data_IF_472443574128
#
_entry.id   IF_472443574128
#
_cell.length_a   1.000
_cell.length_b   1.000
_cell.length_c   1.000
_cell.angle_alpha   90.00
_cell.angle_beta   90.00
_cell.angle_gamma   90.00
#
_symmetry.space_group_name_H-M   'P 1'
#
loop_
_entity.id
_entity.type
_entity.pdbx_description
1 polymer ?
#
# COMPACT_ATOMS: atom_id res chain seq x y z
N UNK A 1 -55.67 -30.65 55.34
CA UNK A 1 -54.98 -29.41 54.52
C UNK A 1 -53.54 -29.74 54.01
N UNK A 2 -53.44 -30.17 52.60
CA UNK A 2 -52.40 -30.63 52.45
C UNK A 2 -51.42 -29.85 51.53
N UNK A 3 -50.23 -28.82 51.99
CA UNK A 3 -49.56 -28.34 51.42
C UNK A 3 -48.35 -28.78 50.34
N UNK A 4 -48.76 -28.47 48.80
CA UNK A 4 -47.73 -29.28 48.43
C UNK A 4 -46.61 -28.37 47.83
N UNK A 5 -45.28 -28.72 47.86
CA UNK A 5 -44.00 -28.20 47.97
C UNK A 5 -43.97 -28.36 45.88
N UNK A 6 -43.98 -26.99 45.33
CA UNK A 6 -43.26 -27.12 44.04
C UNK A 6 -42.01 -26.57 43.92
N UNK A 7 -40.85 -27.60 43.94
CA UNK A 7 -39.47 -26.98 43.08
C UNK A 7 -39.36 -26.70 41.89
N UNK A 8 -38.71 -25.67 41.49
CA UNK A 8 -38.57 -25.52 39.73
C UNK A 8 -37.58 -26.65 39.41
N UNK A 9 -37.47 -27.43 38.41
CA UNK A 9 -36.15 -27.73 37.59
C UNK A 9 -35.37 -26.69 37.28
N UNK A 10 -33.78 -27.18 37.51
CA UNK A 10 -33.17 -26.32 37.53
C UNK A 10 -32.15 -27.34 35.86
N UNK A 11 -32.96 -26.46 35.11
CA UNK A 11 -32.23 -26.97 33.71
C UNK A 11 -30.97 -26.40 33.46
N UNK A 12 -30.08 -27.41 33.87
CA UNK A 12 -28.46 -27.13 33.14
C UNK A 12 -28.44 -27.66 31.50
N UNK A 13 -28.92 -26.96 30.63
CA UNK A 13 -28.78 -27.16 29.41
C UNK A 13 -27.58 -26.52 29.11
N UNK A 14 -26.37 -27.65 29.41
CA UNK A 14 -25.20 -26.53 27.65
C UNK A 14 -25.63 -26.48 26.72
N UNK A 15 -25.68 -25.82 26.33
CA UNK A 15 -26.33 -25.54 24.36
C UNK A 15 -25.03 -26.72 23.67
N UNK A 16 -25.50 -27.53 23.21
CA UNK A 16 -24.81 -28.37 22.26
C UNK A 16 -24.05 -27.58 20.73
N UNK A 17 -22.97 -27.07 20.98
CA UNK A 17 -22.46 -26.67 19.87
C UNK A 17 -22.45 -27.51 18.74
N UNK A 18 -23.61 -26.48 17.74
CA UNK A 18 -24.45 -26.85 16.38
C UNK A 18 -23.26 -28.00 15.33
N UNK A 19 -23.49 -28.74 14.95
CA UNK A 19 -23.06 -29.50 13.94
C UNK A 19 -21.96 -29.21 12.99
N UNK A 20 -22.59 -27.72 12.57
CA UNK A 20 -21.90 -27.18 11.48
C UNK A 20 -20.94 -26.56 12.33
N UNK A 21 -20.73 -26.41 13.43
CA UNK A 21 -19.16 -25.28 13.96
C UNK A 21 -18.35 -25.95 13.81
N UNK A 22 -17.96 -27.26 14.44
CA UNK A 22 -17.47 -28.30 14.75
C UNK A 22 -16.68 -28.97 13.30
N UNK A 23 -17.52 -29.44 12.11
CA UNK A 23 -17.26 -29.61 10.85
C UNK A 23 -16.14 -28.44 10.33
N UNK A 24 -16.72 -27.26 10.71
CA UNK A 24 -15.81 -25.77 9.93
C UNK A 24 -14.52 -25.75 10.95
N UNK A 25 -14.23 -25.99 12.07
CA UNK A 25 -12.99 -25.87 12.59
C UNK A 25 -12.13 -26.70 12.45
N UNK A 26 -12.18 -28.27 12.14
CA UNK A 26 -12.18 -29.10 11.29
C UNK A 26 -11.39 -28.59 9.97
N UNK A 27 -12.51 -28.50 9.10
CA UNK A 27 -11.82 -27.71 7.81
C UNK A 27 -10.71 -26.66 7.83
N UNK A 28 -10.92 -25.46 8.73
CA UNK A 28 -9.82 -24.25 9.25
C UNK A 28 -8.56 -25.13 9.12
N UNK A 29 -8.83 -25.98 10.56
CA UNK A 29 -7.05 -27.05 11.09
C UNK A 29 -6.65 -27.96 9.84
N UNK A 30 -7.68 -28.15 8.76
CA UNK A 30 -7.21 -29.34 7.51
C UNK A 30 -6.51 -28.28 6.85
N UNK A 31 -6.80 -27.01 6.70
CA UNK A 31 -5.87 -25.83 5.73
C UNK A 31 -4.98 -25.49 6.47
N UNK A 32 -4.87 -25.09 7.66
CA UNK A 32 -3.91 -24.69 8.63
C UNK A 32 -2.28 -25.67 8.38
N UNK A 33 -2.86 -27.30 8.53
CA UNK A 33 -1.56 -28.32 8.69
C UNK A 33 -1.17 -28.39 7.61
N UNK A 34 -1.38 -27.94 5.77
CA UNK A 34 -1.03 -28.15 4.76
C UNK A 34 -0.15 -26.80 4.26
N UNK A 35 -0.44 -25.53 5.47
CA UNK A 35 0.63 -24.21 5.27
C UNK A 35 1.93 -24.54 5.85
N UNK A 36 2.64 -23.65 5.56
CA UNK A 36 4.19 -24.15 6.32
C UNK A 36 3.91 -22.91 7.18
N UNK A 37 5.05 -23.20 8.07
CA UNK A 37 5.36 -22.65 9.67
C UNK A 37 4.91 -21.19 9.53
N UNK A 38 5.38 -20.01 8.51
CA UNK A 38 5.29 -18.76 8.53
C UNK A 38 3.99 -18.41 8.04
N UNK A 39 3.19 -19.22 6.93
CA UNK A 39 1.86 -19.11 6.46
C UNK A 39 0.78 -19.56 7.52
N UNK A 40 1.47 -20.45 8.57
CA UNK A 40 0.09 -20.76 9.42
C UNK A 40 0.37 -19.75 10.49
N UNK A 41 1.44 -18.88 10.96
CA UNK A 41 1.05 -17.99 12.00
C UNK A 41 -0.02 -16.40 11.20
N UNK A 42 0.38 -16.74 9.71
CA UNK A 42 -0.57 -15.64 9.42
C UNK A 42 -2.34 -16.39 9.44
N UNK A 43 -2.82 -17.36 8.86
CA UNK A 43 -3.82 -18.35 8.98
C UNK A 43 -4.29 -18.21 10.53
N UNK A 44 -3.38 -18.22 11.58
CA UNK A 44 -3.81 -17.97 13.07
C UNK A 44 -4.28 -16.33 13.29
N UNK A 45 -3.95 -15.40 12.17
CA UNK A 45 -4.23 -14.35 12.73
C UNK A 45 -5.98 -13.84 13.11
N UNK A 46 -6.48 -13.49 14.02
CA UNK A 46 -8.15 -12.68 14.57
C UNK A 46 -7.87 -11.54 14.63
N UNK A 47 -6.78 -10.38 14.96
CA UNK A 47 -7.48 -9.29 15.15
C UNK A 47 -5.76 -8.26 14.99
N UNK A 48 -6.05 -7.08 14.68
CA UNK A 48 -4.86 -6.09 15.17
C UNK A 48 -3.76 -6.29 13.56
N UNK A 49 -2.75 -5.13 14.01
CA UNK A 49 -1.68 -5.23 13.03
C UNK A 49 -1.02 -6.59 12.98
N UNK A 50 -0.61 -6.97 11.75
CA UNK A 50 0.56 -8.31 11.39
C UNK A 50 1.37 -7.83 10.55
N UNK A 51 2.74 -7.87 10.60
CA UNK A 51 3.99 -7.81 9.49
C UNK A 51 4.11 -9.27 9.47
N UNK A 52 4.28 -9.88 7.67
CA UNK A 52 4.54 -10.72 7.44
C UNK A 52 5.71 -10.68 6.70
N UNK A 53 7.00 -11.11 7.27
CA UNK A 53 8.60 -10.82 6.17
C UNK A 53 8.41 -12.46 5.60
N UNK A 54 8.80 -12.33 4.46
CA UNK A 54 8.89 -13.58 3.18
C UNK A 54 9.88 -13.23 2.36
N UNK A 55 10.81 -14.38 2.01
CA UNK A 55 11.22 -14.43 1.16
C UNK A 55 11.50 -14.83 -0.34
N UNK A 56 11.97 -14.39 -1.20
CA UNK A 56 11.38 -14.54 -2.82
C UNK A 56 10.72 -16.30 -2.96
N UNK A 57 9.68 -16.41 -3.42
CA UNK A 57 9.09 -17.78 -3.46
C UNK A 57 8.91 -18.52 -1.95
N UNK A 58 8.41 -17.82 -1.11
CA UNK A 58 8.05 -18.52 -0.10
C UNK A 58 6.51 -18.85 -0.18
N UNK A 59 5.72 -18.44 -0.74
CA UNK A 59 4.58 -18.61 -1.09
C UNK A 59 3.15 -17.50 -0.67
N UNK A 60 4.01 -16.11 -0.54
CA UNK A 60 3.16 -14.84 0.12
C UNK A 60 1.42 -15.26 -0.44
N UNK A 61 1.26 -14.76 -1.73
CA UNK A 61 -0.02 -15.25 -1.86
C UNK A 61 -0.78 -16.47 -1.46
N UNK A 62 -0.20 -17.87 -1.41
CA UNK A 62 -1.14 -18.98 -1.05
C UNK A 62 -1.17 -19.13 0.42
N UNK A 63 -0.24 -18.26 1.16
CA UNK A 63 -0.66 -17.99 2.51
C UNK A 63 -1.45 -17.12 2.84
N UNK A 64 -1.78 -16.26 2.27
CA UNK A 64 -2.23 -14.77 2.54
C UNK A 64 -3.93 -15.30 2.07
N UNK A 65 -4.25 -16.26 0.64
CA UNK A 65 -5.47 -16.86 0.62
C UNK A 65 -5.81 -17.56 1.32
N UNK A 66 -5.24 -18.71 1.98
CA UNK A 66 -5.62 -19.35 3.09
C UNK A 66 -6.26 -18.56 4.44
N UNK A 67 -5.00 -17.73 4.96
CA UNK A 67 -5.55 -16.79 5.95
C UNK A 67 -6.86 -16.24 5.78
N UNK A 68 -7.26 -15.63 4.55
CA UNK A 68 -8.36 -14.38 4.20
C UNK A 68 -9.49 -15.47 4.08
N UNK A 69 -9.20 -17.01 3.63
CA UNK A 69 -10.62 -17.57 3.49
C UNK A 69 -10.92 -17.99 4.95
N UNK A 70 -9.76 -18.56 5.98
CA UNK A 70 -9.88 -18.75 7.49
C UNK A 70 -10.72 -17.61 8.19
N UNK A 71 -9.73 -16.46 7.57
CA UNK A 71 -10.29 -15.13 8.19
C UNK A 71 -12.28 -14.81 8.05
N UNK A 72 -12.27 -15.37 6.77
CA UNK A 72 -13.89 -15.01 6.24
C UNK A 72 -14.92 -16.37 7.10
N UNK A 73 -14.42 -17.40 6.94
CA UNK A 73 -14.89 -18.65 7.48
C UNK A 73 -15.32 -18.18 9.05
N UNK A 74 -14.61 -17.06 9.78
CA UNK A 74 -14.62 -16.96 11.40
C UNK A 74 -15.25 -16.04 11.29
N UNK A 75 -15.36 -14.89 10.25
CA UNK A 75 -16.67 -13.88 10.05
C UNK A 75 -18.04 -14.16 10.01
N UNK A 76 -18.00 -15.77 9.08
CA UNK A 76 -19.21 -15.59 9.03
C UNK A 76 -19.81 -16.79 10.23
N UNK A 77 -18.85 -17.24 11.28
CA UNK A 77 -19.26 -17.86 12.39
C UNK A 77 -20.14 -16.94 13.23
N UNK A 78 -19.31 -15.40 13.50
CA UNK A 78 -19.75 -14.46 14.43
C UNK A 78 -21.08 -13.97 14.00
N UNK A 79 -21.26 -13.83 12.60
CA UNK A 79 -22.30 -13.24 11.85
C UNK A 79 -23.65 -13.74 12.02
N UNK A 80 -23.56 -15.14 12.37
CA UNK A 80 -24.53 -15.96 12.45
C UNK A 80 -25.25 -15.82 13.61
N UNK A 81 -24.17 -15.95 14.59
CA UNK A 81 -24.52 -15.45 16.22
C UNK A 81 -25.37 -14.00 16.66
N UNK A 82 -24.85 -13.21 15.63
CA UNK A 82 -26.14 -12.02 15.97
C UNK A 82 -26.77 -11.21 15.12
N UNK A 83 -27.55 -10.71 15.74
CA UNK A 83 -28.60 -10.59 14.64
C UNK A 83 -28.33 -9.35 14.15
N UNK A 84 -27.16 -8.41 13.91
CA UNK A 84 -27.07 -7.68 13.53
C UNK A 84 -26.45 -7.81 12.54
N UNK A 85 -26.85 -7.71 11.07
CA UNK A 85 -26.64 -8.52 9.63
C UNK A 85 -25.84 -7.00 8.99
N UNK A 86 -24.74 -6.41 9.03
CA UNK A 86 -24.06 -5.54 8.50
C UNK A 86 -22.84 -6.66 7.96
N UNK A 87 -23.35 -7.02 6.73
CA UNK A 87 -21.89 -8.01 6.16
C UNK A 87 -20.66 -6.80 5.61
N UNK A 88 -19.47 -6.93 6.77
CA UNK A 88 -18.26 -6.98 6.42
C UNK A 88 -17.53 -7.54 5.75
N UNK A 89 -16.91 -7.08 4.62
CA UNK A 89 -16.04 -7.60 4.01
C UNK A 89 -14.65 -7.88 4.39
N UNK A 90 -13.83 -8.30 3.81
CA UNK A 90 -12.47 -8.29 3.73
C UNK A 90 -11.97 -7.69 2.39
N UNK A 91 -10.75 -6.79 2.69
CA UNK A 91 -10.42 -6.19 1.47
C UNK A 91 -8.86 -7.25 0.99
N UNK A 92 -8.81 -7.25 0.54
CA UNK A 92 -7.10 -7.56 -0.22
C UNK A 92 -6.91 -7.04 -1.29
N UNK A 93 -5.59 -6.17 -0.89
CA UNK A 93 -4.96 -5.33 -2.06
C UNK A 93 -3.73 -5.85 -2.49
N UNK A 94 -3.67 -5.91 -3.70
CA UNK A 94 -2.01 -6.37 -4.57
C UNK A 94 -1.91 -5.44 -5.35
N UNK A 95 -0.46 -5.12 -6.13
CA UNK A 95 -0.36 -4.42 -7.08
C UNK A 95 -0.52 -4.06 -8.44
N UNK A 96 -0.65 -5.83 -8.83
CA UNK A 96 -1.24 -6.15 -10.37
C UNK A 96 -2.38 -6.68 -10.59
N UNK A 97 -3.09 -6.25 -11.49
CA UNK A 97 -4.68 -6.95 -12.04
C UNK A 97 -4.01 -8.46 -11.98
N UNK A 98 -3.27 -9.30 -12.31
CA UNK A 98 -2.93 -10.49 -12.82
C UNK A 98 -3.03 -11.43 -11.14
N UNK A 99 -2.33 -10.40 -9.96
CA UNK A 99 -2.14 -10.96 -8.67
C UNK A 99 -3.49 -10.75 -8.46
N UNK A 100 -4.44 -9.71 -8.42
CA UNK A 100 -6.09 -9.65 -8.48
C UNK A 100 -6.44 -11.04 -8.73
N UNK A 101 -6.51 -11.16 -10.16
CA UNK A 101 -7.23 -12.65 -10.32
C UNK A 101 -6.42 -14.08 -10.07
N UNK A 102 -5.20 -14.21 -9.37
CA UNK A 102 -4.47 -15.22 -8.96
C UNK A 102 -5.15 -15.30 -7.55
N UNK A 103 -5.12 -14.02 -6.68
CA UNK A 103 -5.38 -14.32 -5.19
C UNK A 103 -6.89 -14.09 -5.04
N UNK A 104 -8.14 -14.05 -6.06
CA UNK A 104 -8.77 -14.55 -5.82
C UNK A 104 -9.46 -15.35 -6.60
N UNK A 105 -9.27 -16.06 -7.47
CA UNK A 105 -9.43 -17.54 -7.54
C UNK A 105 -8.74 -18.26 -6.62
N UNK A 106 -7.56 -18.27 -5.50
CA UNK A 106 -7.54 -18.73 -4.57
C UNK A 106 -8.18 -19.10 -3.17
N UNK A 107 -8.59 -18.05 -2.96
CA UNK A 107 -9.56 -17.53 -1.56
C UNK A 107 -10.97 -18.32 -2.75
N UNK A 108 -11.20 -18.63 -3.43
CA UNK A 108 -12.72 -18.64 -3.73
C UNK A 108 -12.69 -20.17 -3.65
N UNK A 109 -11.48 -20.85 -4.20
CA UNK A 109 -11.24 -22.47 -4.16
C UNK A 109 -11.10 -22.73 -2.71
N UNK A 110 -10.09 -21.92 -1.69
CA UNK A 110 -10.30 -22.43 -0.57
C UNK A 110 -12.42 -22.31 0.25
N UNK A 111 -12.78 -21.49 0.28
CA UNK A 111 -13.96 -21.25 0.38
C UNK A 111 -15.21 -22.49 0.18
N UNK A 112 -14.78 -22.08 -1.34
CA UNK A 112 -15.80 -23.52 -2.42
C UNK A 112 -15.18 -25.26 -1.46
N UNK A 113 -14.01 -25.03 -1.65
CA UNK A 113 -13.47 -26.99 -1.50
C UNK A 113 -13.24 -27.49 -0.57
N UNK A 114 -12.39 -26.48 0.60
CA UNK A 114 -12.30 -26.92 1.63
C UNK A 114 -13.63 -26.48 2.87
N UNK A 115 -13.68 -25.18 2.90
CA UNK A 115 -14.85 -24.90 3.44
C UNK A 115 -16.49 -24.71 3.65
N UNK A 116 -16.43 -25.05 2.39
CA UNK A 116 -17.97 -25.00 1.70
C UNK A 116 -18.77 -24.11 2.01
N UNK A 117 -18.16 -23.33 1.96
CA UNK A 117 -18.61 -21.69 1.78
C UNK A 117 -19.35 -21.03 0.51
N UNK A 118 -20.49 -20.04 0.43
CA UNK A 118 -19.95 -18.86 -0.67
C UNK A 118 -18.72 -18.38 -0.70
N UNK A 119 -18.59 -17.73 -2.40
CA UNK A 119 -17.59 -17.48 -2.30
C UNK A 119 -17.80 -15.77 -2.48
N UNK A 120 -18.30 -15.21 -1.34
CA UNK A 120 -18.58 -13.78 -1.02
C UNK A 120 -17.95 -13.45 0.47
N UNK A 121 -17.65 -11.92 1.01
CA UNK A 121 -17.71 -11.70 2.19
C UNK A 121 -16.06 -11.13 1.81
N UNK A 122 -15.69 -11.13 0.88
CA UNK A 122 -14.20 -10.34 0.34
C UNK A 122 -13.95 -9.70 -0.75
N UNK A 123 -13.45 -8.68 -1.17
CA UNK A 123 -13.03 -7.90 -2.39
C UNK A 123 -11.16 -7.78 -2.53
N UNK A 124 -11.19 -8.03 -3.99
CA UNK A 124 -9.76 -7.92 -4.33
C UNK A 124 -9.63 -7.06 -5.30
N UNK A 125 -8.84 -6.04 -4.90
CA UNK A 125 -8.63 -5.06 -5.28
C UNK A 125 -6.99 -4.95 -6.14
N UNK A 126 -6.84 -3.96 -7.23
CA UNK A 126 -5.24 -3.69 -6.86
C UNK A 126 -5.71 -2.16 -6.13
N UNK A 127 -4.49 -2.12 -5.71
CA UNK A 127 -4.83 -0.32 -4.51
C UNK A 127 -4.98 0.32 -5.00
N UNK A 128 -4.68 0.93 -6.36
CA UNK A 128 -5.26 2.36 -7.32
C UNK A 128 -6.77 2.15 -7.59
N UNK A 129 -7.15 0.66 -7.86
CA UNK A 129 -8.20 0.45 -8.28
C UNK A 129 -9.48 0.59 -6.69
N UNK A 130 -9.25 0.51 -5.33
CA UNK A 130 -9.47 0.63 -4.66
C UNK A 130 -9.95 1.52 -4.27
N UNK A 131 -8.95 2.93 -4.08
CA UNK A 131 -8.82 4.00 -3.93
C UNK A 131 -10.01 4.67 -5.29
N UNK A 132 -9.60 4.41 -6.97
CA UNK A 132 -10.63 4.84 -7.51
C UNK A 132 -12.55 4.63 -6.89
N UNK A 133 -12.17 3.54 -6.68
CA UNK A 133 -13.41 2.99 -5.96
C UNK A 133 -14.25 3.50 -4.73
N UNK A 134 -13.79 3.74 -3.94
CA UNK A 134 -13.82 4.87 -2.95
C UNK A 134 -14.25 6.27 -3.30
N UNK A 135 -13.27 7.22 -4.09
CA UNK A 135 -13.90 8.24 -4.87
C UNK A 135 -14.89 8.34 -5.75
N UNK A 136 -14.89 7.07 -6.40
CA UNK A 136 -16.41 6.92 -7.16
C UNK A 136 -17.59 7.22 -6.45
N UNK A 137 -17.24 6.34 -5.30
CA UNK A 137 -18.57 6.34 -4.14
C UNK A 137 -19.34 7.58 -3.45
N UNK A 138 -18.14 8.17 -3.59
CA UNK A 138 -18.69 9.69 -2.72
C UNK A 138 -17.82 11.00 -4.04
N UNK A 139 -18.60 10.76 -5.32
CA UNK A 139 -17.95 12.11 -5.88
C UNK A 139 -17.57 13.69 -5.85
N UNK A 140 -18.27 14.61 -4.89
CA UNK A 140 -18.77 15.55 -4.24
C UNK A 140 -17.27 15.61 -3.43
N UNK A 141 -16.84 14.60 -2.38
CA UNK A 141 -15.92 14.61 -1.35
C UNK A 141 -14.53 14.03 -2.26
N UNK A 142 -14.37 13.32 -3.36
CA UNK A 142 -13.45 13.37 -4.23
C UNK A 142 -12.46 14.73 -4.74
N UNK A 143 -13.08 15.43 -4.93
CA UNK A 143 -12.47 16.70 -5.95
C UNK A 143 -12.27 16.07 -7.31
N UNK A 144 -12.37 14.77 -7.89
CA UNK A 144 -13.06 14.39 -9.05
C UNK A 144 -14.43 14.21 -9.64
N UNK A 145 -14.28 14.91 -11.21
CA UNK A 145 -15.19 15.14 -12.45
C UNK A 145 -14.95 13.31 -12.67
N UNK A 146 -15.65 12.71 -11.85
CA UNK A 146 -15.53 11.20 -12.51
C UNK A 146 -16.08 11.09 -14.06
N UNK A 147 -17.13 11.82 -14.45
CA UNK A 147 -17.45 11.14 -15.80
C UNK A 147 -16.54 11.70 -16.65
N UNK A 148 -16.03 12.49 -16.40
CA UNK A 148 -14.69 13.15 -17.64
C UNK A 148 -13.12 13.00 -17.40
N UNK A 149 -13.19 12.73 -16.56
CA UNK A 149 -11.83 12.19 -15.79
C UNK A 149 -11.17 11.03 -17.18
N UNK A 150 -9.70 11.54 -17.55
CA UNK A 150 -8.92 10.18 -17.73
C UNK A 150 -7.87 9.82 -17.19
N UNK A 151 -7.48 8.89 -17.09
CA UNK A 151 -6.32 8.34 -16.76
C UNK A 151 -5.27 8.49 -17.49
N UNK A 152 -4.27 8.78 -17.30
CA UNK A 152 -3.01 9.39 -18.23
C UNK A 152 -1.79 8.20 -17.76
N UNK A 153 -1.66 7.33 -18.68
CA UNK A 153 -0.11 6.39 -18.05
C UNK A 153 1.05 7.11 -18.31
N UNK A 154 2.08 6.27 -17.28
CA UNK A 154 3.30 7.10 -17.16
C UNK A 154 3.90 7.39 -18.23
N UNK A 155 3.97 6.91 -19.17
CA UNK A 155 4.44 8.02 -20.47
C UNK A 155 3.78 8.66 -21.10
N UNK A 156 2.35 8.85 -20.93
CA UNK A 156 1.66 10.13 -21.00
C UNK A 156 2.00 11.33 -20.03
N UNK A 157 2.34 11.62 -18.48
CA UNK A 157 2.84 11.85 -17.71
C UNK A 157 4.28 12.34 -18.21
N UNK A 158 4.99 11.85 -18.64
CA UNK A 158 6.18 12.05 -19.08
C UNK A 158 6.33 13.45 -20.24
N UNK A 159 5.15 13.30 -20.79
CA UNK A 159 5.00 14.18 -22.15
C UNK A 159 4.13 15.68 -21.47
N UNK A 160 3.76 15.24 -20.16
CA UNK A 160 2.87 16.69 -19.87
C UNK A 160 3.75 17.01 -18.87
N UNK A 161 5.12 16.01 -18.25
CA UNK A 161 6.57 16.81 -17.12
C UNK A 161 6.80 18.00 -18.29
N UNK A 162 6.92 17.23 -19.86
CA UNK A 162 8.10 18.09 -20.39
C UNK A 162 7.18 19.14 -20.94
N UNK A 163 6.13 19.40 -21.35
CA UNK A 163 5.48 20.55 -21.31
C UNK A 163 4.96 21.36 -20.08
N UNK A 164 4.95 21.01 -19.12
CA UNK A 164 5.13 21.95 -17.79
C UNK A 164 6.60 22.34 -17.70
N UNK A 165 7.70 22.03 -17.85
CA UNK A 165 8.91 22.35 -18.21
C UNK A 165 8.73 23.48 -18.91
N UNK A 166 8.27 23.45 -19.88
CA UNK A 166 8.31 24.41 -21.00
C UNK A 166 7.40 26.09 -21.00
N UNK A 167 6.78 25.27 -20.36
CA UNK A 167 5.94 26.60 -19.86
C UNK A 167 5.76 27.12 -18.30
N UNK A 168 6.50 26.08 -17.52
CA UNK A 168 7.61 26.96 -16.69
C UNK A 168 8.61 27.93 -17.35
N UNK A 169 9.81 27.69 -17.88
CA UNK A 169 10.41 28.02 -18.87
C UNK A 169 10.22 29.87 -19.18
N UNK A 170 9.00 29.56 -19.98
CA UNK A 170 8.28 30.63 -20.70
C UNK A 170 8.18 31.44 -19.34
N UNK A 171 7.38 31.43 -18.35
CA UNK A 171 6.60 32.27 -17.63
C UNK A 171 8.05 32.37 -16.77
N UNK A 172 9.04 31.98 -16.11
CA UNK A 172 10.36 32.26 -15.06
C UNK A 172 11.22 32.28 -15.98
N UNK A 173 11.31 33.21 -16.94
CA UNK A 173 12.80 33.87 -17.57
C UNK A 173 13.93 33.70 -16.78
N UNK A 174 13.59 34.64 -15.54
CA UNK A 174 14.84 35.17 -14.68
C UNK A 174 15.37 33.95 -13.92
N UNK A 175 14.26 32.76 -13.54
CA UNK A 175 15.16 31.55 -13.12
C UNK A 175 15.69 31.10 -13.59
N UNK A 176 15.16 30.40 -14.75
CA UNK A 176 15.82 29.87 -15.95
C UNK A 176 17.43 30.37 -16.10
N UNK A 177 17.74 31.35 -16.05
CA UNK A 177 18.99 32.20 -16.12
C UNK A 177 19.69 31.99 -15.35
N UNK A 178 19.01 32.30 -14.13
CA UNK A 178 20.03 32.20 -12.83
C UNK A 178 20.86 30.26 -12.57
N UNK A 179 19.81 29.56 -12.96
CA UNK A 179 20.76 27.92 -13.15
C UNK A 179 21.27 28.07 -14.25
N UNK A 180 21.47 28.91 -15.44
CA UNK A 180 22.24 28.73 -16.15
C UNK A 180 23.65 29.31 -15.80
N UNK A 181 23.91 30.45 -15.21
CA UNK A 181 24.76 31.43 -15.09
C UNK A 181 25.02 31.08 -13.60
N UNK A 182 24.92 29.75 -12.68
CA UNK A 182 25.57 29.41 -11.95
C UNK A 182 26.14 28.88 -11.71
N UNK A 183 26.78 27.94 -12.49
CA UNK A 183 27.69 27.80 -13.62
C UNK A 183 29.12 28.70 -14.05
N UNK A 184 29.91 28.91 -12.96
CA UNK A 184 30.57 29.95 -13.99
C UNK A 184 31.29 29.65 -15.26
N UNK A 185 31.08 30.60 -16.22
CA UNK A 185 30.77 30.04 -17.74
C UNK A 185 32.19 31.07 -18.03
N UNK A 186 33.04 30.07 -18.46
CA UNK A 186 34.65 30.52 -19.06
C UNK A 186 34.53 29.58 -20.63
N UNK A 187 33.22 29.62 -21.06
CA UNK A 187 33.15 28.79 -22.33
C UNK A 187 32.44 29.39 -23.55
N UNK A 188 32.99 28.81 -24.88
CA UNK A 188 32.44 28.79 -26.05
C UNK A 188 31.05 28.69 -26.26
N UNK A 189 30.46 29.77 -26.76
CA UNK A 189 29.10 29.61 -27.47
C UNK A 189 28.27 27.93 -27.59
N UNK A 190 28.90 27.39 -27.97
CA UNK A 190 28.61 26.11 -28.25
C UNK A 190 28.36 25.31 -26.97
N UNK A 191 29.61 25.34 -25.48
CA UNK A 191 29.25 24.78 -24.50
C UNK A 191 27.76 25.50 -24.09
N UNK A 192 27.91 26.57 -23.93
CA UNK A 192 26.41 27.30 -23.95
C UNK A 192 25.08 26.88 -24.12
N UNK A 193 25.38 26.42 -25.40
CA UNK A 193 24.58 26.30 -26.23
C UNK A 193 23.95 24.38 -25.76
N UNK A 194 24.52 23.74 -25.24
CA UNK A 194 24.68 22.27 -24.99
C UNK A 194 24.07 22.50 -23.50
N UNK A 195 24.64 22.97 -22.69
CA UNK A 195 24.30 23.27 -21.12
C UNK A 195 22.84 23.29 -21.13
N UNK A 196 22.53 24.79 -22.17
CA UNK A 196 20.78 24.89 -21.76
C UNK A 196 20.10 23.88 -22.67
N UNK A 197 20.34 22.90 -23.46
CA UNK A 197 19.72 21.96 -24.05
C UNK A 197 19.73 21.17 -23.05
N UNK A 198 20.82 20.29 -22.51
CA UNK A 198 20.45 19.78 -21.02
C UNK A 198 20.14 20.04 -20.34
N UNK A 199 19.71 21.04 -19.84
CA UNK A 199 19.45 21.38 -18.45
C UNK A 199 17.69 21.38 -18.80
N UNK A 200 17.41 22.24 -20.07
CA UNK A 200 15.99 21.87 -20.46
C UNK A 200 15.44 20.91 -20.96
N UNK A 201 16.22 19.79 -21.60
CA UNK A 201 15.49 18.57 -22.07
C UNK A 201 15.65 17.19 -21.04
N UNK A 202 16.67 17.23 -19.88
CA UNK A 202 17.18 16.33 -19.15
C UNK A 202 16.78 16.71 -17.96
N UNK A 203 17.65 17.66 -17.53
CA UNK A 203 17.84 17.64 -15.84
C UNK A 203 16.44 18.56 -15.52
N UNK A 204 15.50 19.27 -16.04
CA UNK A 204 14.48 20.26 -15.66
C UNK A 204 13.41 19.14 -15.28
N UNK A 205 13.08 17.59 -16.51
CA UNK A 205 12.22 17.14 -16.52
C UNK A 205 12.20 16.04 -15.65
N UNK A 206 13.44 15.62 -15.39
CA UNK A 206 14.38 14.43 -14.27
C UNK A 206 14.06 15.26 -13.07
N UNK A 207 14.05 15.94 -13.02
CA UNK A 207 13.79 16.71 -11.37
C UNK A 207 12.56 17.41 -11.37
N UNK A 208 11.56 17.75 -12.08
CA UNK A 208 10.10 18.04 -12.08
C UNK A 208 9.50 16.33 -12.00
N UNK A 209 10.01 15.10 -12.64
CA UNK A 209 9.24 14.08 -12.57
C UNK A 209 9.14 13.53 -11.35
N UNK A 210 10.92 13.18 -10.47
CA UNK A 210 11.15 12.88 -9.17
C UNK A 210 10.45 14.16 -7.73
N UNK A 211 10.23 15.10 -8.43
CA UNK A 211 10.08 15.81 -7.38
C UNK A 211 8.09 15.86 -6.79
N UNK A 212 7.46 15.97 -8.08
CA UNK A 212 6.28 15.41 -8.30
C UNK A 212 5.73 13.92 -7.90
N UNK A 213 6.40 12.95 -8.31
CA UNK A 213 5.81 12.05 -8.10
C UNK A 213 6.22 11.73 -5.89
N UNK A 214 7.05 12.44 -5.39
CA UNK A 214 8.13 12.47 -4.30
C UNK A 214 6.66 12.93 -3.09
N UNK A 215 6.46 14.01 -3.86
CA UNK A 215 5.38 15.26 -3.28
C UNK A 215 4.25 14.53 -2.96
N UNK A 216 3.63 13.79 -4.37
CA UNK A 216 2.41 13.26 -4.37
C UNK A 216 2.30 12.12 -3.55
N UNK A 217 3.13 11.10 -3.48
CA UNK A 217 3.36 10.07 -2.50
C UNK A 217 3.18 10.07 -1.04
N UNK A 218 3.80 11.54 -0.83
CA UNK A 218 4.14 12.38 0.89
C UNK A 218 2.24 12.81 0.94
N UNK A 219 1.47 13.18 -0.03
CA UNK A 219 0.68 13.95 0.19
C UNK A 219 0.79 15.04 0.35
N UNK A 220 1.98 16.04 -0.46
CA UNK A 220 2.83 17.22 -0.53
C UNK A 220 1.89 18.19 -1.86
N UNK A 221 1.87 19.67 -1.28
CA UNK A 221 1.21 20.38 -2.49
C UNK A 221 2.27 21.33 -2.37
N UNK A 222 2.28 22.04 -4.31
CA UNK A 222 3.42 22.83 -4.39
C UNK A 222 3.77 24.18 -3.58
N UNK A 223 2.67 24.29 -2.53
CA UNK A 223 2.63 25.43 -1.41
C UNK A 223 3.82 24.84 -0.29
N UNK A 224 3.58 23.66 -0.15
CA UNK A 224 4.44 23.06 1.01
C UNK A 224 6.02 23.05 0.52
N UNK A 225 6.60 22.56 -0.83
CA UNK A 225 7.80 22.78 -1.26
C UNK A 225 8.23 24.28 -1.21
N UNK A 226 7.24 25.27 -1.59
CA UNK A 226 8.19 27.11 -1.05
C UNK A 226 8.37 27.29 0.25
N UNK A 227 7.22 26.55 0.96
CA UNK A 227 7.60 26.76 2.65
C UNK A 227 8.89 25.93 2.95
N UNK A 228 9.25 24.91 2.86
CA UNK A 228 10.43 24.31 2.64
C UNK A 228 11.45 24.98 2.04
N UNK A 229 11.14 25.70 1.07
CA UNK A 229 12.14 26.18 0.45
C UNK A 229 12.80 27.87 1.13
N UNK A 230 11.61 27.85 1.79
CA UNK A 230 12.10 29.21 2.59
C UNK A 230 12.76 29.31 3.77
N UNK A 231 12.71 27.77 4.39
CA UNK A 231 13.27 27.16 5.37
C UNK A 231 14.90 26.76 5.07
N UNK A 232 15.19 26.60 3.56
CA UNK A 232 16.37 26.02 3.37
C UNK A 232 17.08 27.30 2.06
N UNK A 233 18.56 27.20 2.70
CA UNK A 233 19.75 27.93 2.05
C UNK A 233 20.38 27.36 0.96
N UNK A 234 19.96 27.71 -0.32
CA UNK A 234 20.10 27.51 -1.59
C UNK A 234 20.35 28.10 -2.52
N UNK A 235 21.47 28.38 -3.12
CA UNK A 235 21.94 29.25 -3.69
C UNK A 235 20.81 29.26 -5.29
N UNK A 236 20.53 28.05 -5.69
CA UNK A 236 19.90 27.65 -6.91
C UNK A 236 18.33 28.16 -6.93
N UNK A 237 17.49 28.06 -5.51
CA UNK A 237 16.18 27.76 -5.50
C UNK A 237 15.36 26.78 -5.59
N UNK A 238 16.28 25.12 -5.22
CA UNK A 238 15.97 24.08 -6.43
C UNK A 238 14.52 24.06 -5.96
N UNK A 239 13.97 23.86 -4.33
CA UNK A 239 12.56 23.60 -4.26
C UNK A 239 11.47 25.13 -4.58
N UNK A 240 12.04 25.92 -5.04
CA UNK A 240 11.33 26.96 -5.64
C UNK A 240 11.07 26.51 -6.91
N UNK A 241 11.81 26.28 -7.79
CA UNK A 241 11.95 25.78 -8.78
C UNK A 241 10.90 24.82 -9.15
N UNK A 242 11.21 23.16 -8.47
CA UNK A 242 10.22 22.18 -8.01
C UNK A 242 8.93 22.70 -8.20
N UNK A 243 8.47 23.51 -7.32
CA UNK A 243 7.22 23.99 -6.54
C UNK A 243 6.15 24.62 -7.70
N UNK A 244 7.12 25.36 -9.29
CA UNK A 244 6.64 25.59 -10.09
C UNK A 244 6.41 24.60 -10.91
N UNK A 245 7.63 23.66 -11.05
CA UNK A 245 7.29 23.24 -12.20
C UNK A 245 6.14 21.86 -11.99
N UNK A 246 5.80 21.50 -10.67
CA UNK A 246 4.16 20.90 -9.90
C UNK A 246 3.19 21.88 -10.07
N UNK A 247 3.32 23.12 -9.81
CA UNK A 247 2.04 23.80 -10.01
C UNK A 247 1.75 23.49 -11.66
N UNK A 248 2.27 24.35 -12.34
CA UNK A 248 1.94 23.84 -13.75
C UNK A 248 1.76 22.40 -14.48
N UNK A 249 2.66 21.54 -13.71
CA UNK A 249 2.09 20.06 -14.30
C UNK A 249 0.38 19.94 -13.55
N UNK A 250 0.39 20.77 -12.69
CA UNK A 250 -1.16 20.41 -11.94
C UNK A 250 -1.89 21.12 -12.88
N UNK A 251 -1.88 22.43 -13.26
CA UNK A 251 -2.32 22.97 -13.41
C UNK A 251 -3.30 22.56 -15.37
N UNK A 252 -1.51 22.13 -16.17
CA UNK A 252 -1.81 20.88 -16.86
C UNK A 252 -2.62 20.16 -16.99
N UNK A 253 -2.81 19.31 -16.34
CA UNK A 253 -3.37 18.07 -15.98
C UNK A 253 -4.91 18.73 -15.57
N UNK A 254 -5.43 19.60 -14.37
CA UNK A 254 -6.63 20.01 -14.19
C UNK A 254 -7.41 20.63 -15.82
N UNK A 255 -6.82 21.29 -16.53
CA UNK A 255 -7.18 21.75 -17.83
C UNK A 255 -7.36 21.22 -18.81
N UNK A 256 -7.09 19.99 -18.78
CA UNK A 256 -7.45 18.80 -19.34
C UNK A 256 -8.56 17.48 -18.93
N UNK A 257 -8.29 17.69 -17.65
CA UNK A 257 -9.54 16.38 -16.79
C UNK A 257 -8.84 15.17 -16.93
N UNK A 258 -7.42 15.41 -16.57
CA UNK A 258 -6.73 14.41 -16.24
C UNK A 258 -6.01 14.33 -15.28
N UNK A 259 -6.23 13.03 -14.95
CA UNK A 259 -5.22 12.42 -13.46
C UNK A 259 -4.26 11.26 -14.00
N UNK A 260 -3.59 11.09 -12.76
CA UNK A 260 -2.36 10.05 -12.65
C UNK A 260 -2.56 9.22 -11.31
N UNK A 261 -1.68 8.44 -11.14
CA UNK A 261 -2.33 7.12 -10.13
C UNK A 261 -2.36 7.67 -9.10
N UNK A 262 -1.12 8.87 -8.52
CA UNK A 262 -1.33 9.27 -7.70
C UNK A 262 -2.47 10.50 -6.97
N UNK A 263 -3.23 10.72 -7.96
CA UNK A 263 -4.22 11.63 -7.72
C UNK A 263 -5.32 10.54 -7.48
N UNK A 264 -5.05 9.32 -7.84
CA UNK A 264 -6.09 8.63 -7.39
C UNK A 264 -6.31 8.35 -5.70
N UNK A 265 -5.03 8.18 -5.23
CA UNK A 265 -4.86 7.67 -3.69
C UNK A 265 -5.28 9.10 -2.93
N UNK A 266 -4.73 10.18 -3.41
CA UNK A 266 -5.26 11.77 -2.80
C UNK A 266 -7.11 11.79 -3.43
N UNK A 267 -7.73 11.28 -3.71
CA UNK A 267 -8.87 11.43 -4.10
C UNK A 267 -9.40 10.77 -3.30
N UNK A 268 -9.52 9.30 -2.70
CA UNK A 268 -9.90 8.69 -1.64
C UNK A 268 -9.14 9.27 -0.43
N UNK A 269 -7.92 9.42 -0.40
CA UNK A 269 -7.86 10.21 1.16
C UNK A 269 -8.70 11.38 1.44
N UNK A 270 -9.03 12.16 0.54
CA UNK A 270 -9.75 13.29 0.74
C UNK A 270 -11.27 13.11 0.84
N UNK A 271 -11.44 11.99 0.12
CA UNK A 271 -12.83 11.58 1.14
C UNK A 271 -12.75 11.00 2.38
N UNK A 272 -12.12 9.95 2.79
CA UNK A 272 -11.66 9.83 3.96
C UNK A 272 -11.32 10.82 5.07
N UNK A 273 -10.69 11.93 4.53
CA UNK A 273 -11.17 13.22 5.80
C UNK A 273 -12.27 13.22 6.06
N UNK A 274 -12.96 13.37 5.74
CA UNK A 274 -14.93 13.60 5.71
C UNK A 274 -15.11 12.49 6.80
N UNK A 275 -15.59 12.63 8.39
CA UNK A 275 -15.71 11.69 9.21
C UNK A 275 -16.85 10.46 9.28
N UNK A 276 -17.84 11.16 8.13
CA UNK A 276 -19.27 10.28 7.68
C UNK A 276 -18.63 9.20 6.81
N UNK A 277 -17.99 10.20 5.59
CA UNK A 277 -17.92 8.80 4.71
C UNK A 277 -17.16 7.99 5.09
N UNK A 278 -15.92 8.19 6.00
CA UNK A 278 -14.49 7.30 6.52
C UNK A 278 -15.74 6.53 7.02
N UNK A 279 -16.78 6.88 8.22
CA UNK A 279 -17.31 5.48 9.52
C UNK A 279 -18.19 4.91 8.33
N UNK A 280 -18.54 5.31 7.09
CA UNK A 280 -19.01 4.54 6.34
C UNK A 280 -18.45 3.40 5.24
N UNK A 281 -17.13 3.99 5.10
CA UNK A 281 -16.16 2.64 4.22
C UNK A 281 -15.38 2.02 5.50
N UNK A 282 -15.20 2.43 6.23
CA UNK A 282 -14.73 1.18 7.60
C UNK A 282 -15.87 0.30 8.21
N UNK A 283 -16.76 1.02 8.26
CA UNK A 283 -17.92 -0.19 8.37
C UNK A 283 -18.13 -1.28 7.19
N UNK A 284 -17.95 -1.49 5.85
CA UNK A 284 -17.89 -2.18 5.32
C UNK A 284 -16.61 -3.07 5.21
N UNK A 285 -15.85 -2.72 6.15
CA UNK A 285 -14.66 -3.50 6.22
C UNK A 285 -14.17 -4.25 7.49
N UNK A 286 -14.17 -5.52 7.58
CA UNK A 286 -13.70 -6.50 9.07
C UNK A 286 -11.93 -6.11 8.99
N UNK A 287 -11.41 -6.74 7.78
CA UNK A 287 -10.09 -6.53 8.08
C UNK A 287 -9.05 -6.06 6.45
N UNK A 288 -8.40 -5.61 6.48
CA UNK A 288 -7.13 -5.04 5.30
C UNK A 288 -6.24 -6.31 5.26
N UNK A 289 -5.71 -6.50 3.74
CA UNK A 289 -5.07 -7.66 3.34
C UNK A 289 -3.85 -6.85 2.20
N UNK A 290 -2.71 -6.83 2.65
CA UNK A 290 -1.77 -5.69 1.55
C UNK A 290 -0.55 -7.03 1.26
N UNK A 291 -0.43 -7.23 -0.31
CA UNK A 291 0.08 -8.09 -0.76
C UNK A 291 1.61 -6.79 -1.61
N UNK A 292 2.79 -7.42 -1.60
CA UNK A 292 3.83 -6.62 -1.60
C UNK A 292 4.25 -5.15 -1.23
N UNK A 293 4.02 -5.44 0.23
CA UNK A 293 3.79 -3.88 1.02
C UNK A 293 4.81 -3.37 1.20
N UNK A 294 6.08 -3.75 0.54
CA UNK A 294 7.29 -2.85 0.46
C UNK A 294 7.55 -1.99 -0.79
N UNK A 295 6.57 -2.31 -1.90
CA UNK A 295 6.47 -1.16 -2.74
C UNK A 295 5.18 -0.39 -2.66
N UNK A 296 4.57 -0.54 -1.30
CA UNK A 296 3.35 0.92 -0.90
C UNK A 296 4.58 2.23 -0.87
N UNK A 297 3.50 3.30 -1.11
CA UNK A 297 4.21 4.48 -0.62
C UNK A 297 3.29 5.14 0.84
N UNK A 298 4.07 5.96 1.28
CA UNK A 298 3.20 6.69 2.84
C UNK A 298 1.37 6.62 2.57
N UNK A 299 1.40 7.38 1.88
CA UNK A 299 0.07 7.71 1.74
C UNK A 299 -1.16 6.74 1.13
N UNK A 300 -0.07 5.54 0.56
CA UNK A 300 -1.14 4.54 0.10
C UNK A 300 -1.13 3.51 1.59
N UNK A 301 -0.22 3.37 2.04
CA UNK A 301 -0.26 2.75 3.65
C UNK A 301 -1.32 3.24 4.50
N UNK A 302 -1.18 4.94 4.57
CA UNK A 302 -2.19 5.57 5.16
C UNK A 302 -3.44 5.25 4.96
N UNK A 303 -3.39 5.40 3.63
CA UNK A 303 -5.23 4.67 3.01
C UNK A 303 -5.73 3.49 3.42
N UNK A 304 -5.00 2.43 3.99
CA UNK A 304 -5.05 1.21 4.09
C UNK A 304 -5.54 1.51 5.55
N UNK A 305 -4.12 1.65 6.02
CA UNK A 305 -4.63 1.80 7.61
C UNK A 305 -5.73 2.80 8.26
N UNK A 306 -6.46 3.79 7.55
CA UNK A 306 -7.63 4.16 7.68
C UNK A 306 -8.79 3.13 7.35
N UNK A 307 -8.71 2.35 6.69
CA UNK A 307 -10.23 1.35 6.16
C UNK A 307 -9.49 0.50 7.03
N UNK A 308 -8.34 -0.26 7.56
CA UNK A 308 -8.54 -1.53 8.77
C UNK A 308 -8.97 -1.24 9.91
N UNK A 309 -8.94 0.20 10.32
CA UNK A 309 -9.20 0.72 11.91
C UNK A 309 -10.83 0.50 11.73
N UNK A 310 -11.04 -0.19 12.82
CA UNK A 310 -12.59 -0.11 13.12
C UNK A 310 -12.54 1.18 14.31
N UNK A 311 -13.74 1.74 13.76
CA UNK A 311 -14.12 2.90 14.73
C UNK A 311 -14.42 2.81 16.16
N UNK A 312 -14.40 1.72 16.25
CA UNK A 312 -14.93 1.47 17.65
C UNK A 312 -13.56 0.86 18.98
N UNK A 313 -12.76 0.44 17.81
CA UNK A 313 -11.25 0.21 18.75
C UNK A 313 -9.94 0.26 17.47
N UNK A 314 -9.79 2.08 17.50
CA UNK A 314 -8.72 2.92 16.31
C UNK A 314 -7.65 2.28 16.79
N UNK A 315 -7.00 2.07 18.53
CA UNK A 315 -5.88 1.65 18.19
C UNK A 315 -5.52 0.38 17.99
N UNK A 316 -6.54 -0.16 17.27
CA UNK A 316 -5.67 -1.68 16.46
C UNK A 316 -5.92 -1.84 15.04
N UNK A 317 -5.89 -1.48 14.37
CA UNK A 317 -6.16 -1.93 12.99
C UNK A 317 -5.97 -3.53 12.89
N UNK A 318 -7.02 -3.43 11.92
CA UNK A 318 -7.48 -5.33 11.16
C UNK A 318 -6.37 -5.13 9.85
N UNK A 319 -5.21 -5.12 10.03
CA UNK A 319 -4.41 -4.93 9.23
C UNK A 319 -3.20 -5.94 9.00
N UNK A 320 -3.29 -7.25 7.85
CA UNK A 320 -1.70 -7.56 7.65
C UNK A 320 -1.02 -7.36 6.41
N UNK A 321 0.05 -7.14 6.55
CA UNK A 321 1.13 -6.46 5.48
C UNK A 321 1.95 -7.48 5.23
N UNK A 322 2.13 -7.81 4.44
CA UNK A 322 2.80 -8.60 3.21
C UNK A 322 3.78 -8.54 2.46
N UNK A 323 5.46 -8.86 2.55
CA UNK A 323 6.33 -8.24 1.93
C UNK A 323 7.57 -9.02 1.86
N UNK A 324 8.70 -8.49 1.19
CA UNK A 324 9.46 -8.90 1.62
C UNK A 324 10.68 -7.71 1.62
N UNK A 325 11.40 -7.09 2.32
CA UNK A 325 12.19 -5.73 3.23
C UNK A 325 12.85 -5.89 2.43
N UNK A 326 13.72 -7.07 1.23
CA UNK A 326 14.88 -6.79 0.96
C UNK A 326 14.52 -6.68 -0.15
N UNK A 327 13.23 -6.46 -1.19
CA UNK A 327 13.04 -6.63 -2.63
C UNK A 327 12.29 -5.81 -3.28
N UNK A 328 13.06 -4.44 -2.60
CA UNK A 328 12.56 -3.38 -3.76
C UNK A 328 12.78 -2.72 -5.21
N UNK A 329 12.02 -3.79 -5.67
CA UNK A 329 12.80 -3.58 -7.21
C UNK A 329 12.27 -2.65 -7.80
N UNK A 330 11.17 -2.12 -7.37
CA UNK A 330 10.44 -0.95 -7.97
C UNK A 330 10.58 0.68 -7.49
N UNK A 331 11.90 0.69 -6.40
CA UNK A 331 12.19 2.05 -5.46
C UNK A 331 12.88 2.94 -6.66
N UNK A 332 13.10 2.42 -7.68
CA UNK A 332 14.01 3.06 -8.93
C UNK A 332 12.95 4.13 -10.19
N UNK A 333 11.37 3.31 -10.13
CA UNK A 333 10.78 4.12 -10.57
C UNK A 333 9.13 4.10 -9.85
N UNK A 334 9.22 4.23 -8.47
CA UNK A 334 7.52 4.77 -7.92
C UNK A 334 8.41 4.86 -6.41
N UNK A 335 8.08 5.93 -5.81
CA UNK A 335 8.21 6.71 -4.55
C UNK A 335 7.81 5.57 -3.18
N UNK A 336 8.15 4.49 -3.28
CA UNK A 336 7.99 3.28 -2.60
C UNK A 336 9.55 3.25 -1.83
N UNK A 337 9.66 3.22 -0.65
CA UNK A 337 10.81 2.70 0.08
C UNK A 337 10.39 1.76 1.24
N UNK A 338 10.98 0.93 0.92
CA UNK A 338 10.88 -0.12 1.95
C UNK A 338 11.42 0.07 3.24
N UNK A 339 11.76 0.65 3.70
CA UNK A 339 12.08 1.81 5.13
C UNK A 339 10.26 1.42 5.97
N UNK A 340 9.52 2.05 5.50
CA UNK A 340 7.96 1.93 5.52
C UNK A 340 7.50 1.00 6.09
N UNK A 341 8.05 -0.46 5.01
CA UNK A 341 7.33 -1.57 5.73
C UNK A 341 8.44 -2.22 6.62
N UNK A 342 9.80 -1.99 6.84
CA UNK A 342 10.78 -2.29 7.57
C UNK A 342 10.34 -1.81 8.86
N UNK A 343 9.78 -0.72 9.07
CA UNK A 343 9.31 0.17 10.10
C UNK A 343 8.19 -0.81 11.10
N UNK A 344 7.23 -1.10 9.90
CA UNK A 344 6.15 -1.67 10.51
C UNK A 344 6.28 -2.80 10.85
N UNK A 345 7.14 -3.26 10.21
CA UNK A 345 7.69 -5.01 10.65
C UNK A 345 8.45 -5.20 12.16
N UNK A 346 9.22 -3.70 12.34
CA UNK A 346 10.04 -3.63 13.54
C UNK A 346 8.89 -3.31 14.73
N UNK A 347 8.22 -2.47 14.58
CA UNK A 347 6.92 -2.20 15.33
C UNK A 347 5.86 -3.56 15.66
N UNK A 348 5.64 -4.16 14.80
CA UNK A 348 5.30 -5.53 15.18
C UNK A 348 6.11 -6.13 15.90
N UNK A 349 7.24 -6.83 15.51
CA UNK A 349 7.76 -7.47 16.24
C UNK A 349 8.51 -7.03 17.82
N UNK A 350 7.90 -6.09 17.83
CA UNK A 350 8.14 -5.39 19.73
C UNK A 350 6.80 -5.80 20.22
N UNK A 351 5.64 -5.76 19.25
CA UNK A 351 4.50 -6.40 19.66
C UNK A 351 3.73 -7.98 19.70
N UNK A 352 5.05 -8.71 19.50
CA UNK A 352 4.78 -10.06 18.95
C UNK A 352 4.12 -10.45 17.83
N UNK A 353 4.20 -9.43 17.25
CA UNK A 353 3.17 -9.56 15.76
C UNK A 353 3.73 -9.87 14.25
N UNK A 354 4.94 -10.05 14.48
CA UNK A 354 6.06 -10.52 13.27
C UNK A 354 5.82 -11.81 12.96
N UNK A 355 5.49 -12.33 11.62
CA UNK A 355 5.64 -13.41 10.84
C UNK A 355 6.59 -13.80 10.15
N UNK A 356 7.34 -14.37 10.00
CA UNK A 356 8.41 -14.86 8.93
C UNK A 356 8.21 -16.06 8.12
N UNK A 357 8.18 -16.03 6.73
CA UNK A 357 8.27 -16.62 5.61
C UNK A 357 9.87 -16.79 4.91
N UNK A 358 10.40 -17.78 5.98
CA UNK A 358 11.75 -17.89 5.44
C UNK A 358 12.26 -19.26 4.58
N UNK A 359 11.15 -19.98 4.53
CA UNK A 359 11.66 -21.20 3.08
C UNK A 359 10.95 -20.54 1.87
N UNK A 360 11.97 -20.79 0.79
CA UNK A 360 11.56 -20.69 -0.40
C UNK A 360 11.37 -21.85 -1.12
N UNK A 361 10.42 -21.66 -1.98
CA UNK A 361 9.63 -22.91 -2.34
C UNK A 361 9.72 -23.28 -3.94
N UNK A 362 10.15 -21.95 -4.84
CA UNK A 362 10.13 -21.78 -6.49
C UNK A 362 11.43 -22.12 -6.85
N UNK A 363 12.87 -21.55 -6.39
CA UNK A 363 13.75 -21.39 -7.03
C UNK A 363 14.85 -23.11 -6.24
N UNK A 364 15.83 -23.73 -7.08
CA UNK A 364 16.04 -24.87 -6.35
C UNK A 364 17.59 -24.27 -5.21
N UNK A 365 17.86 -25.36 -4.88
CA UNK A 365 19.05 -25.25 -3.50
C UNK A 365 19.79 -24.21 -4.22
N UNK A 366 20.42 -24.94 -5.66
CA UNK A 366 21.57 -24.02 -5.96
C UNK A 366 21.33 -22.91 -6.84
N UNK A 367 20.46 -21.84 -6.98
CA UNK A 367 19.57 -20.83 -6.98
C UNK A 367 19.94 -20.15 -5.66
N UNK A 368 19.21 -20.79 -4.97
CA UNK A 368 19.40 -20.15 -3.44
C UNK A 368 20.79 -19.76 -2.93
N UNK A 369 21.57 -20.74 -3.27
CA UNK A 369 23.27 -20.99 -2.62
C UNK A 369 24.30 -19.72 -3.22
N UNK A 370 23.64 -19.65 -4.46
CA UNK A 370 24.42 -18.83 -5.74
C UNK A 370 24.11 -17.29 -5.43
N UNK A 371 22.79 -17.05 -4.96
CA UNK A 371 22.94 -15.93 -4.59
C UNK A 371 22.56 -15.35 -3.09
N UNK A 372 22.82 -16.37 -2.00
CA UNK A 372 23.38 -15.98 -0.82
C UNK A 372 24.98 -15.79 -0.55
N UNK A 373 25.69 -16.56 -1.89
CA UNK A 373 26.99 -16.34 -1.97
C UNK A 373 27.57 -14.51 -2.44
N UNK A 374 26.66 -14.54 -3.37
CA UNK A 374 26.47 -13.07 -3.96
C UNK A 374 26.40 -12.16 -2.89
N UNK A 375 25.20 -12.27 -2.30
CA UNK A 375 25.12 -11.12 -1.15
C UNK A 375 25.42 -11.52 0.19
N UNK A 376 26.36 -12.70 0.82
CA UNK A 376 28.15 -12.44 1.29
C UNK A 376 28.75 -11.95 0.99
N UNK A 377 29.32 -11.93 -0.28
CA UNK A 377 30.12 -10.99 -0.79
C UNK A 377 30.44 -9.70 -1.08
N UNK A 378 28.96 -9.04 -1.59
CA UNK A 378 27.98 -7.67 -1.41
C UNK A 378 28.25 -7.47 0.10
N UNK A 379 28.36 -7.87 0.82
CA UNK A 379 27.92 -7.76 2.63
C UNK A 379 29.74 -7.58 3.23
N UNK A 380 30.43 -8.44 2.77
CA UNK A 380 32.14 -8.13 3.00
C UNK A 380 33.18 -7.13 2.07
N UNK A 381 32.50 -7.48 0.97
CA UNK A 381 33.42 -6.01 0.23
C UNK A 381 32.92 -4.37 0.63
N UNK A 382 31.56 -4.08 1.05
CA UNK A 382 30.87 -3.11 1.72
C UNK A 382 30.89 -2.83 3.26
N UNK A 383 31.81 -3.37 3.85
CA UNK A 383 32.21 -3.19 5.74
C UNK A 383 32.76 -1.79 5.49
N UNK A 384 31.95 -0.73 6.11
CA UNK A 384 32.70 0.37 6.00
C UNK A 384 34.10 0.04 7.04
N UNK A 385 35.03 0.89 6.27
CA UNK A 385 36.66 0.72 6.93
C UNK A 385 36.24 1.84 8.27
N UNK A 386 36.05 1.07 9.14
CA UNK A 386 35.98 1.79 10.40
C UNK A 386 37.24 2.87 10.30
N UNK A 387 37.27 4.20 9.75
CA UNK A 387 38.70 4.93 10.07
C UNK A 387 38.97 4.98 11.77
N UNK A 388 39.90 3.96 11.99
CA UNK A 388 40.19 5.00 13.34
C UNK A 388 41.01 6.04 13.26
N UNK A 389 40.53 7.18 14.31
CA UNK A 389 41.19 8.32 13.81
C UNK A 389 42.58 8.27 15.21
N UNK A 390 43.57 8.43 14.11
CA UNK A 390 44.91 8.71 15.41
C UNK A 390 44.63 10.06 15.80
#
# INVERSE_FOLDING_TARGET
MTTINHQPPTNNQTDPCSPSSSLRESAILKIRKSLRPGQQQMADWYSGPLAVSAVPGAGKSMGMAAAAAIAIARQYQRSNSSRSSERRQLVVVTFTRSAVANIKAKICKYLRDDLSLPQTGFVVHTLHGLALNIASRHPNLSGLQLDNVTLITPTQSHRFIRTAVEQWIASHPGHYFRLLEGMQFDGEETERLRRQSVLRTEVLPDLATTVIHEAKSSGMLPEDLRRFSEQTIDNYEILTVAAGLYEQYQNLMRSRDFIDYDDMILAALRVLENPSARRIEQNQVFAVFEDEAQDSSPLQTKLLQILATDPNNPDQPNLIRVGDPNQAINSTFTPADPIYFREFCEDCNQKNRLATMDQAGRSTKIIIDAANFVLQWVNSAYQPKTHTPH
#
